data_IF_425942051678
#
_entry.id   IF_425942051678
#
_cell.length_a   1.000
_cell.length_b   1.000
_cell.length_c   1.000
_cell.angle_alpha   90.00
_cell.angle_beta   90.00
_cell.angle_gamma   90.00
#
_symmetry.space_group_name_H-M   'P 1'
#
loop_
_entity.id
_entity.type
_entity.pdbx_description
1 polymer ?
#
# COMPACT_ATOMS: atom_id res chain seq x y z
N UNK A 1 -12.15 2.99 -0.31
CA UNK A 1 -10.65 3.11 0.16
C UNK A 1 -10.22 3.71 1.38
N UNK A 2 -10.05 3.21 2.59
CA UNK A 2 -10.17 3.76 4.07
C UNK A 2 -8.86 3.96 4.42
N UNK A 3 -7.64 3.57 4.20
CA UNK A 3 -6.55 3.05 4.33
C UNK A 3 -5.51 4.93 4.49
N UNK A 4 -5.99 5.74 3.47
CA UNK A 4 -5.55 6.45 3.50
C UNK A 4 -6.00 7.85 4.27
N UNK A 5 -7.53 7.44 4.89
CA UNK A 5 -8.42 8.20 5.40
C UNK A 5 -8.08 7.74 7.30
N UNK A 6 -7.44 6.25 7.60
CA UNK A 6 -7.48 5.97 8.83
C UNK A 6 -5.88 6.09 9.09
N UNK A 7 -5.28 6.01 8.26
CA UNK A 7 -3.62 5.77 8.89
C UNK A 7 -3.46 6.86 8.81
N UNK A 8 -2.58 7.38 9.75
CA UNK A 8 -1.49 8.38 10.00
C UNK A 8 -0.58 8.63 8.60
N UNK A 9 -0.18 9.79 7.55
CA UNK A 9 0.28 9.70 6.75
C UNK A 9 1.72 9.60 6.64
N UNK A 10 2.33 9.39 8.01
CA UNK A 10 3.86 9.17 8.08
C UNK A 10 4.24 7.74 8.19
N UNK A 11 2.99 6.59 8.49
CA UNK A 11 2.53 5.22 8.43
C UNK A 11 2.66 4.84 6.92
N UNK A 12 2.38 5.99 6.02
CA UNK A 12 1.57 5.05 4.64
C UNK A 12 3.03 4.57 3.96
N UNK A 13 3.08 3.06 3.96
CA UNK A 13 4.26 2.63 2.79
C UNK A 13 3.30 1.35 1.81
N UNK A 14 3.81 1.18 0.98
CA UNK A 14 3.48 0.21 0.25
C UNK A 14 2.87 -1.63 1.21
N UNK A 15 4.23 -1.49 1.93
CA UNK A 15 3.92 -2.63 2.77
C UNK A 15 2.98 -2.39 3.78
N UNK A 16 2.70 -1.19 4.52
CA UNK A 16 1.50 -1.35 5.26
C UNK A 16 0.45 -1.30 5.09
N UNK A 17 0.30 -1.32 3.64
CA UNK A 17 -1.05 -1.07 2.92
C UNK A 17 -1.29 -2.64 2.66
N UNK A 18 0.10 -3.16 2.09
CA UNK A 18 -0.24 -4.92 2.22
C UNK A 18 -1.21 -5.41 2.88
N UNK A 19 -0.18 -5.17 4.07
CA UNK A 19 -0.44 -5.77 5.56
C UNK A 19 -2.11 -5.67 6.14
N UNK A 20 -2.53 -4.33 5.34
CA UNK A 20 -4.03 -3.98 6.24
C UNK A 20 -4.89 -4.87 5.62
N UNK A 21 -4.85 -4.52 3.56
CA UNK A 21 -5.56 -5.68 2.79
C UNK A 21 -5.55 -6.95 3.18
N UNK A 22 -4.66 -7.66 3.56
CA UNK A 22 -4.76 -8.92 3.35
C UNK A 22 -5.26 -9.05 5.16
N UNK A 23 -4.97 -8.30 6.30
CA UNK A 23 -6.29 -8.80 7.19
C UNK A 23 -7.34 -8.64 7.15
N UNK A 24 -8.20 -7.42 6.21
CA UNK A 24 -8.91 -7.48 5.91
C UNK A 24 -9.78 -8.34 4.37
N UNK A 25 -8.98 -8.77 3.82
CA UNK A 25 -9.31 -9.49 2.55
C UNK A 25 -8.27 -11.00 1.77
N UNK A 26 -8.66 -11.86 2.41
CA UNK A 26 -7.84 -13.23 2.00
C UNK A 26 -7.67 -13.54 0.79
N UNK A 27 -8.21 -12.93 -0.11
CA UNK A 27 -7.46 -13.23 -1.48
C UNK A 27 -7.16 -12.49 -2.64
N UNK A 28 -6.42 -11.19 -1.72
CA UNK A 28 -5.96 -10.14 -2.96
C UNK A 28 -5.02 -10.42 -3.57
N UNK A 29 -5.24 -9.47 -4.88
CA UNK A 29 -3.70 -9.95 -5.60
C UNK A 29 -2.60 -8.82 -5.32
N UNK A 30 -1.40 -9.23 -5.56
CA UNK A 30 -0.67 -8.51 -5.22
C UNK A 30 -0.50 -7.13 -6.42
N UNK A 31 -0.46 -7.40 -7.72
CA UNK A 31 -0.57 -6.68 -8.35
C UNK A 31 -2.10 -5.69 -8.59
N UNK A 32 -2.97 -6.05 -8.17
CA UNK A 32 -4.01 -4.42 -7.96
C UNK A 32 -4.02 -4.73 -6.38
N UNK A 33 -3.32 -4.89 -5.59
CA UNK A 33 -3.39 -4.06 -4.12
C UNK A 33 -1.93 -3.23 -4.31
N UNK A 34 -1.12 -3.32 -5.03
CA UNK A 34 -0.08 -2.67 -5.43
C UNK A 34 -0.62 -1.40 -6.27
N UNK A 35 -1.64 -1.27 -7.73
CA UNK A 35 -2.03 -0.92 -8.21
C UNK A 35 -2.68 0.16 -7.22
N UNK A 36 -4.04 -0.03 -6.37
CA UNK A 36 -4.74 0.17 -5.99
C UNK A 36 -3.78 1.15 -4.92
N UNK A 37 -2.76 1.14 -4.07
CA UNK A 37 -1.97 1.89 -3.52
C UNK A 37 -1.53 3.04 -4.04
N UNK A 38 -0.97 2.80 -5.35
CA UNK A 38 -0.14 4.21 -5.73
C UNK A 38 -1.46 4.96 -7.20
N UNK A 39 -2.63 4.24 -7.17
CA UNK A 39 -3.80 5.14 -7.65
C UNK A 39 -4.55 6.05 -6.69
N UNK A 40 -4.09 5.75 -5.42
CA UNK A 40 -4.72 6.56 -4.30
C UNK A 40 -3.39 7.46 -4.02
N UNK A 41 -2.44 7.19 -4.21
CA UNK A 41 -1.19 8.17 -3.98
C UNK A 41 -1.16 9.44 -5.00
N UNK A 42 -1.58 8.55 -6.27
CA UNK A 42 -1.76 9.64 -7.49
C UNK A 42 -2.83 10.68 -7.52
N UNK A 43 -3.96 9.92 -6.98
CA UNK A 43 -5.24 10.87 -5.99
C UNK A 43 -5.10 11.87 -5.44
N UNK A 44 -3.93 11.53 -4.70
CA UNK A 44 -3.60 12.62 -3.08
C UNK A 44 -2.80 14.09 -3.79
N UNK A 45 -1.80 13.03 -4.84
CA UNK A 45 -0.90 14.45 -5.35
C UNK A 45 -1.62 15.48 -6.17
N UNK A 46 -2.57 14.78 -6.69
CA UNK A 46 -3.28 15.67 -7.68
C UNK A 46 -4.40 16.71 -6.78
N UNK A 47 -4.88 16.13 -6.24
CA UNK A 47 -6.15 17.12 -4.97
C UNK A 47 -5.36 18.23 -4.52
N UNK A 48 -5.65 19.46 -5.04
CA UNK A 48 -5.21 20.54 -4.77
C UNK A 48 -5.34 21.34 -3.67
N UNK A 49 -6.93 20.24 -2.79
CA UNK A 49 -7.64 20.95 -1.27
C UNK A 49 -6.92 19.94 -0.56
N UNK A 50 -6.14 19.10 -0.79
CA UNK A 50 -5.17 18.28 0.05
C UNK A 50 -4.42 19.05 0.83
N UNK A 51 -3.99 18.69 2.52
CA UNK A 51 -3.58 19.40 3.09
C UNK A 51 -1.38 19.42 2.24
N UNK A 52 -1.01 20.36 2.22
CA UNK A 52 0.31 20.11 1.49
C UNK A 52 1.40 19.15 2.12
N UNK A 53 1.48 18.98 3.27
CA UNK A 53 2.25 18.01 3.72
C UNK A 53 1.65 15.79 3.35
N UNK A 54 0.27 15.70 2.92
CA UNK A 54 -0.03 14.93 2.88
C UNK A 54 0.34 14.60 1.04
N UNK A 55 0.62 15.78 0.43
CA UNK A 55 0.53 15.81 -1.27
C UNK A 55 2.48 15.53 -1.27
N UNK A 56 2.91 16.18 -0.32
CA UNK A 56 4.25 15.46 -0.16
C UNK A 56 4.85 14.39 -0.05
N UNK A 57 4.04 13.87 0.84
CA UNK A 57 4.64 12.23 1.33
C UNK A 57 3.90 11.70 0.35
N UNK A 58 2.63 11.88 -0.44
CA UNK A 58 2.24 10.98 -1.29
C UNK A 58 3.31 10.99 -2.91
N UNK A 59 3.73 12.22 -2.86
CA UNK A 59 5.12 12.26 -3.92
C UNK A 59 5.60 11.78 -3.93
N UNK A 60 6.46 11.77 -2.48
CA UNK A 60 8.22 10.68 -1.97
C UNK A 60 7.83 9.48 -2.25
N UNK A 61 6.78 8.96 -1.94
CA UNK A 61 6.20 7.85 -2.20
C UNK A 61 5.98 7.33 -3.51
N UNK A 62 5.49 7.91 -4.37
CA UNK A 62 5.39 7.94 -5.82
C UNK A 62 6.81 7.70 -6.67
N UNK A 63 7.81 8.84 -5.86
CA UNK A 63 9.02 8.75 -6.42
C UNK A 63 9.89 7.59 -6.33
N UNK A 64 9.36 6.80 -4.97
CA UNK A 64 10.30 5.19 -4.73
C UNK A 64 9.39 4.52 -5.44
N UNK A 65 8.32 4.68 -5.93
CA UNK A 65 7.37 3.31 -5.92
C UNK A 65 8.40 1.69 -6.97
N UNK A 66 9.31 2.07 -7.74
CA UNK A 66 10.10 0.86 -7.92
C UNK A 66 11.11 0.46 -7.54
N UNK A 67 11.64 0.77 -6.21
CA UNK A 67 12.37 0.08 -5.08
C UNK A 67 11.49 -0.22 -4.23
N UNK A 68 10.02 1.00 -4.12
CA UNK A 68 9.04 -0.10 -3.26
C UNK A 68 8.35 -1.89 -3.36
N UNK A 69 7.94 -1.95 -4.81
CA UNK A 69 7.54 -2.96 -5.40
C UNK A 69 8.96 -4.10 -5.42
N UNK A 70 9.82 -4.15 -5.42
CA UNK A 70 11.03 -4.69 -5.24
C UNK A 70 11.07 -5.42 -3.92
N UNK A 71 11.10 -4.87 -3.03
CA UNK A 71 11.37 -4.92 -1.49
C UNK A 71 9.65 -5.45 -1.04
N UNK A 72 8.61 -5.21 -1.77
CA UNK A 72 7.78 -6.06 -1.35
C UNK A 72 7.35 -7.34 -2.19
N UNK A 73 8.09 -8.07 -2.93
CA UNK A 73 7.81 -9.47 -2.77
C UNK A 73 8.58 -10.56 -2.22
N UNK A 74 9.25 -10.07 -1.19
CA UNK A 74 9.64 -10.95 0.28
C UNK A 74 8.15 -11.06 1.27
N UNK A 75 8.05 -9.87 1.43
CA UNK A 75 7.13 -9.57 2.16
C UNK A 75 5.61 -10.22 1.88
N UNK A 76 5.37 -10.05 0.44
CA UNK A 76 3.95 -11.05 -0.60
C UNK A 76 4.28 -12.21 -0.16
N UNK A 77 5.65 -13.11 -0.15
CA UNK A 77 5.27 -14.45 -0.52
C UNK A 77 5.43 -14.96 1.09
N UNK A 78 6.20 -14.43 2.00
CA UNK A 78 5.83 -14.78 3.62
C UNK A 78 4.60 -14.58 4.18
N UNK A 79 3.64 -13.92 4.10
CA UNK A 79 2.32 -13.85 3.91
C UNK A 79 1.38 -14.86 3.24
N UNK A 80 1.83 -15.35 1.65
CA UNK A 80 1.02 -16.72 0.71
C UNK A 80 1.72 -17.57 1.42
N UNK A 81 2.75 -17.97 2.02
CA UNK A 81 3.58 -19.04 2.50
C UNK A 81 2.68 -19.54 4.38
N UNK A 82 2.35 -18.56 4.62
CA UNK A 82 1.83 -19.08 6.08
C UNK A 82 0.57 -18.65 6.00
N UNK A 83 0.01 -18.35 4.88
CA UNK A 83 -1.82 -18.88 3.96
C UNK A 83 -1.63 -20.15 3.81
N UNK A 84 -0.62 -20.49 2.72
CA UNK A 84 -1.05 -21.67 2.67
C UNK A 84 -0.71 -22.97 3.82
N UNK A 85 0.06 -22.78 4.92
CA UNK A 85 0.50 -23.41 5.73
C UNK A 85 -0.29 -23.20 6.81
N UNK A 86 -1.28 -22.42 6.41
CA UNK A 86 -2.71 -22.40 7.86
C UNK A 86 -4.10 -22.85 7.50
N UNK A 87 -3.57 -23.70 6.01
CA UNK A 87 -5.26 -24.20 5.46
C UNK A 87 -4.64 -25.16 6.40
N UNK A 88 -5.75 -26.35 7.27
CA UNK A 88 -5.93 -27.86 7.03
C UNK A 88 -7.40 -28.08 6.36
#
# INVERSE_FOLDING_TARGET
MEYFTLIPYDLWTLKNFICFIVGCNKDSDKNEVTRIFYSGLEEINANINAPQGKRDRARKLLDNKEADCNKVEEIWTHINERKTSLNL
#
